data_IF_032072208345
#
_entry.id   IF_032072208345
#
_cell.length_a   1.000
_cell.length_b   1.000
_cell.length_c   1.000
_cell.angle_alpha   90.00
_cell.angle_beta   90.00
_cell.angle_gamma   90.00
#
_symmetry.space_group_name_H-M   'P 1'
#
loop_
_entity.id
_entity.type
_entity.pdbx_description
1 polymer ?
#
# COMPACT_ATOMS: atom_id res chain seq x y z
N UNK A 1 14.31 19.06 -0.51
CA UNK A 1 14.35 18.27 0.55
C UNK A 1 14.09 19.39 1.33
N UNK A 2 13.84 19.33 2.47
CA UNK A 2 13.70 20.12 3.80
C UNK A 2 14.97 19.68 4.76
N UNK A 3 15.93 20.07 5.32
CA UNK A 3 17.03 20.21 6.00
C UNK A 3 17.09 21.25 7.50
N UNK A 4 17.15 20.30 8.32
CA UNK A 4 17.16 21.20 9.90
C UNK A 4 18.46 21.55 10.41
N UNK A 5 19.04 21.94 11.64
CA UNK A 5 20.12 21.73 12.40
C UNK A 5 19.59 20.40 13.83
N UNK A 6 20.80 20.06 14.68
CA UNK A 6 20.61 19.17 14.89
C UNK A 6 19.43 18.83 16.26
N UNK A 7 18.89 19.66 16.65
CA UNK A 7 17.49 19.84 17.34
C UNK A 7 16.12 20.36 16.35
N UNK A 8 16.10 19.36 15.68
CA UNK A 8 14.44 19.22 14.70
C UNK A 8 13.91 20.62 15.41
N UNK A 9 14.38 21.97 14.87
CA UNK A 9 13.26 23.08 15.48
C UNK A 9 12.98 23.61 14.22
N UNK A 10 11.76 23.59 14.41
CA UNK A 10 10.75 23.62 12.94
C UNK A 10 11.42 25.32 12.57
N UNK A 11 11.33 25.99 13.26
CA UNK A 11 11.86 27.35 12.94
C UNK A 11 13.23 27.66 12.18
N UNK A 12 14.07 26.24 12.23
CA UNK A 12 15.66 26.49 11.51
C UNK A 12 15.32 25.85 9.99
N UNK A 13 14.30 25.07 9.80
CA UNK A 13 14.20 24.06 8.38
C UNK A 13 14.14 25.26 7.20
N UNK A 14 15.04 24.96 6.12
CA UNK A 14 15.63 25.40 4.69
C UNK A 14 15.22 24.85 3.98
N UNK A 15 14.15 24.60 2.60
CA UNK A 15 14.32 24.13 1.63
C UNK A 15 15.64 23.95 1.03
N UNK A 16 15.84 22.77 0.88
CA UNK A 16 17.58 22.96 -0.32
C UNK A 16 16.95 22.05 -1.71
N UNK A 17 17.18 22.32 -2.97
CA UNK A 17 17.32 21.34 -4.11
C UNK A 17 18.22 20.60 -4.14
N UNK A 18 17.67 19.65 -4.43
CA UNK A 18 18.86 18.46 -4.28
C UNK A 18 20.15 18.70 -5.61
N UNK A 19 19.80 19.59 -6.14
CA UNK A 19 21.50 19.87 -7.05
C UNK A 19 22.14 20.90 -6.41
N UNK A 20 21.55 21.98 -5.24
CA UNK A 20 22.27 23.07 -4.50
C UNK A 20 23.29 21.69 -3.15
N UNK A 21 22.86 20.79 -3.27
CA UNK A 21 23.59 19.88 -2.24
C UNK A 21 25.57 19.86 -3.14
N UNK A 22 26.36 20.41 -1.94
CA UNK A 22 27.45 20.25 -2.14
C UNK A 22 28.20 19.30 -1.32
N UNK A 23 28.89 17.85 -2.30
CA UNK A 23 28.99 17.04 -1.85
C UNK A 23 30.16 17.61 -0.50
N UNK A 24 30.76 17.17 0.57
CA UNK A 24 31.41 17.38 1.39
C UNK A 24 31.34 18.01 2.20
N UNK A 25 30.36 18.46 2.31
CA UNK A 25 29.45 20.01 3.17
C UNK A 25 28.59 18.85 4.06
N UNK A 26 28.41 18.94 5.07
CA UNK A 26 27.65 18.45 6.23
C UNK A 26 26.19 19.29 6.08
N UNK A 27 24.97 18.39 5.90
CA UNK A 27 23.75 19.34 6.17
C UNK A 27 23.40 18.39 7.47
N UNK A 28 22.54 19.25 8.05
CA UNK A 28 21.97 18.46 9.36
C UNK A 28 20.65 17.44 9.30
N UNK A 29 19.33 17.61 9.06
CA UNK A 29 18.21 16.67 9.16
C UNK A 29 17.85 16.60 7.85
N UNK A 30 17.59 15.40 6.99
CA UNK A 30 16.63 15.54 5.82
C UNK A 30 15.32 15.23 6.75
N UNK A 31 14.29 16.31 6.96
CA UNK A 31 13.13 16.07 8.24
C UNK A 31 11.99 15.46 7.05
N UNK A 32 11.87 16.05 5.54
CA UNK A 32 10.58 16.25 5.07
C UNK A 32 11.11 16.10 3.31
N UNK A 33 10.39 16.04 2.76
CA UNK A 33 10.44 16.67 0.77
C UNK A 33 9.28 17.58 0.90
N UNK A 34 9.86 18.84 0.21
CA UNK A 34 8.94 19.75 0.13
C UNK A 34 8.11 19.47 -1.17
N UNK A 35 6.87 20.05 -0.78
CA UNK A 35 5.83 19.66 -2.04
C UNK A 35 5.58 20.27 -3.23
N UNK A 36 6.33 21.25 -2.96
CA UNK A 36 7.03 21.83 -5.00
C UNK A 36 7.82 20.57 -5.63
N UNK A 37 8.49 19.73 -4.57
CA UNK A 37 8.75 18.36 -5.58
C UNK A 37 8.17 17.46 -6.43
N UNK A 38 6.69 17.30 -5.90
CA UNK A 38 5.52 16.67 -6.72
C UNK A 38 5.55 17.44 -8.12
N UNK A 39 5.71 19.01 -8.14
CA UNK A 39 5.30 19.70 -9.42
C UNK A 39 6.46 19.28 -10.36
N UNK A 40 7.33 19.34 -9.85
CA UNK A 40 8.42 18.82 -11.03
C UNK A 40 7.67 17.67 -11.95
N UNK A 41 8.39 18.58 -13.68
CA UNK A 41 7.81 17.35 -14.44
C UNK A 41 8.08 16.10 -14.65
N UNK A 42 9.20 15.69 -14.33
CA UNK A 42 9.79 13.95 -14.06
C UNK A 42 8.63 13.56 -13.42
N UNK A 43 8.73 14.08 -12.33
CA UNK A 43 7.84 13.47 -10.67
C UNK A 43 6.55 13.52 -11.00
N UNK A 44 5.54 14.55 -11.62
CA UNK A 44 3.98 14.68 -11.98
C UNK A 44 3.89 13.51 -13.32
N UNK A 45 5.10 13.41 -14.68
CA UNK A 45 4.55 13.08 -15.67
C UNK A 45 4.75 11.23 -14.94
N UNK A 46 5.98 10.84 -13.93
CA UNK A 46 5.97 9.46 -13.31
C UNK A 46 4.26 8.64 -12.54
N UNK A 47 4.64 10.36 -11.53
CA UNK A 47 3.09 9.59 -11.41
C UNK A 47 1.88 9.46 -11.89
N UNK A 48 1.82 10.59 -12.94
CA UNK A 48 0.89 10.26 -13.70
C UNK A 48 0.46 9.36 -14.75
N UNK A 49 1.60 9.07 -15.56
CA UNK A 49 1.30 7.81 -16.12
C UNK A 49 1.19 6.10 -15.56
N UNK A 50 1.38 6.16 -14.29
CA UNK A 50 1.81 4.90 -13.26
C UNK A 50 0.49 4.46 -13.55
N UNK A 51 0.36 3.26 -14.26
CA UNK A 51 -0.97 2.26 -13.75
C UNK A 51 -1.44 1.77 -12.60
N UNK A 52 -0.09 1.28 -11.61
CA UNK A 52 -0.19 1.04 -10.74
C UNK A 52 0.85 1.94 -9.24
N UNK A 53 0.05 2.38 -8.11
CA UNK A 53 1.06 3.11 -7.60
C UNK A 53 1.21 2.35 -6.17
N UNK A 54 2.17 2.25 -5.29
CA UNK A 54 2.62 1.46 -4.08
C UNK A 54 2.81 2.57 -2.90
N UNK A 55 1.76 2.61 -2.04
CA UNK A 55 2.99 3.57 -1.14
C UNK A 55 2.44 2.43 0.11
N UNK A 56 3.96 2.65 0.90
CA UNK A 56 4.52 1.75 2.16
C UNK A 56 5.00 2.89 2.95
N UNK A 57 5.20 3.72 3.16
CA UNK A 57 5.95 4.91 3.76
C UNK A 57 5.27 6.21 3.91
N UNK A 58 5.64 7.17 4.82
CA UNK A 58 5.80 8.68 4.69
C UNK A 58 6.99 9.17 4.30
N UNK A 59 6.77 10.40 3.63
CA UNK A 59 7.86 11.17 3.16
C UNK A 59 8.81 11.86 4.47
N UNK A 60 7.89 12.40 5.49
CA UNK A 60 8.62 13.50 6.68
C UNK A 60 8.35 12.42 8.23
N UNK A 61 9.33 13.51 9.29
CA UNK A 61 9.02 13.21 10.20
C UNK A 61 7.76 13.31 10.73
N UNK A 62 6.76 12.92 10.83
CA UNK A 62 5.12 13.68 11.11
C UNK A 62 4.84 13.49 12.27
N UNK A 63 5.94 12.99 13.30
CA UNK A 63 5.71 13.20 14.93
C UNK A 63 6.03 14.21 15.12
N UNK A 64 7.54 15.09 14.14
CA UNK A 64 7.25 16.27 14.52
C UNK A 64 7.40 17.43 14.02
N UNK A 65 5.67 17.43 12.63
CA UNK A 65 5.38 18.46 12.55
C UNK A 65 5.60 18.52 10.92
N UNK A 66 6.34 17.86 10.49
CA UNK A 66 6.92 17.39 9.17
C UNK A 66 6.01 16.44 8.32
N UNK A 67 5.09 17.27 7.92
CA UNK A 67 4.47 16.39 6.81
C UNK A 67 3.78 16.77 5.78
N UNK A 68 4.11 18.21 4.98
CA UNK A 68 3.58 18.54 4.05
C UNK A 68 4.03 18.03 2.71
N UNK A 69 5.07 17.44 2.69
CA UNK A 69 5.69 16.05 1.83
C UNK A 69 5.11 15.10 1.60
N UNK A 70 3.78 14.37 2.94
CA UNK A 70 3.15 13.52 2.72
C UNK A 70 2.11 13.69 2.12
N UNK A 71 1.24 14.91 2.98
CA UNK A 71 -0.39 15.52 2.11
C UNK A 71 0.39 15.67 0.58
N UNK A 72 1.04 16.24 0.32
CA UNK A 72 1.36 16.82 -1.10
C UNK A 72 1.39 15.36 -2.21
N UNK A 73 2.11 14.18 -1.65
CA UNK A 73 2.09 13.05 -2.45
C UNK A 73 1.01 12.72 -2.62
N UNK A 74 0.07 12.30 -1.42
CA UNK A 74 -1.15 11.45 -1.71
C UNK A 74 -2.30 12.54 -2.55
N UNK A 75 -2.05 13.75 -2.32
CA UNK A 75 -3.15 14.83 -2.96
C UNK A 75 -2.38 14.18 -5.30
N UNK A 76 -0.76 14.16 -5.06
CA UNK A 76 -0.65 14.09 -6.19
C UNK A 76 -1.08 12.52 -6.95
N UNK A 77 -1.07 11.81 -5.98
CA UNK A 77 -1.17 10.19 -5.91
C UNK A 77 -2.48 10.23 -6.58
N UNK A 78 -4.08 11.01 -5.54
CA UNK A 78 -5.21 11.21 -6.45
C UNK A 78 -5.38 11.34 -7.22
N UNK A 79 -4.43 12.33 -7.94
CA UNK A 79 -4.84 12.94 -9.45
C UNK A 79 -4.88 12.25 -9.91
N UNK A 80 -4.13 10.90 -10.09
CA UNK A 80 -4.15 9.93 -10.93
C UNK A 80 -5.43 8.97 -11.23
N UNK A 81 -6.80 9.62 -11.58
CA UNK A 81 -7.69 8.68 -10.81
C UNK A 81 -7.65 6.84 -11.50
N UNK A 82 -7.64 6.68 -13.06
CA UNK A 82 -7.33 5.53 -13.18
C UNK A 82 -6.40 4.43 -12.57
N UNK A 83 -5.45 5.16 -11.66
CA UNK A 83 -4.14 4.16 -11.62
C UNK A 83 -4.80 3.52 -10.25
N UNK A 84 -4.56 2.44 -10.27
CA UNK A 84 -4.34 1.37 -9.32
C UNK A 84 -3.93 1.86 -8.36
N UNK A 85 -3.94 2.27 -6.61
CA UNK A 85 -3.36 2.86 -5.44
C UNK A 85 -3.37 1.45 -4.62
N UNK A 86 -2.09 1.31 -3.77
CA UNK A 86 -2.32 0.38 -2.81
C UNK A 86 -1.57 0.90 -1.59
N UNK A 87 -2.10 1.19 -0.70
CA UNK A 87 -1.74 1.81 0.79
C UNK A 87 -1.42 0.79 1.56
N UNK A 88 -0.03 0.54 2.07
CA UNK A 88 0.03 -0.67 2.85
C UNK A 88 1.25 -0.17 4.13
N UNK A 89 0.63 -0.66 5.23
CA UNK A 89 1.21 -0.45 6.56
C UNK A 89 -0.01 0.26 7.68
N UNK A 90 0.43 -0.03 8.70
CA UNK A 90 -0.53 0.98 9.31
C UNK A 90 0.10 2.37 9.95
N UNK A 91 1.45 2.68 9.78
CA UNK A 91 1.69 4.11 10.11
C UNK A 91 1.58 4.61 8.36
N UNK A 92 1.54 4.12 7.45
CA UNK A 92 0.85 5.16 6.07
C UNK A 92 -0.43 4.98 6.41
N UNK A 93 -1.18 4.41 6.72
CA UNK A 93 -3.23 4.13 6.68
C UNK A 93 -3.24 5.32 7.73
N UNK A 94 -2.31 5.35 9.07
CA UNK A 94 -2.67 6.50 9.92
C UNK A 94 -2.53 7.88 9.85
N UNK A 95 -1.00 7.99 8.85
CA UNK A 95 -0.84 8.97 8.22
C UNK A 95 -1.33 9.64 7.08
N UNK A 96 -2.36 8.79 6.31
CA UNK A 96 -3.09 9.28 5.34
C UNK A 96 -4.51 9.57 6.04
N UNK A 97 -5.57 8.55 6.59
CA UNK A 97 -6.32 9.49 7.70
C UNK A 97 -5.68 10.91 8.32
N UNK A 98 -5.20 10.60 8.92
CA UNK A 98 -4.73 12.34 9.62
C UNK A 98 -4.97 13.40 8.73
N UNK A 99 -3.88 13.38 7.62
CA UNK A 99 -3.17 14.38 7.01
C UNK A 99 -4.42 14.95 5.91
N UNK A 100 -4.99 13.54 4.77
CA UNK A 100 -5.60 13.74 4.09
C UNK A 100 -7.12 13.45 4.73
N UNK A 101 -7.80 13.60 5.46
CA UNK A 101 -8.95 13.02 5.75
C UNK A 101 -10.12 12.97 4.68
N UNK A 102 -10.06 13.90 4.09
CA UNK A 102 -11.25 13.63 2.73
C UNK A 102 -10.51 12.83 1.95
N UNK A 103 -9.68 12.67 1.37
CA UNK A 103 -8.93 11.64 0.21
C UNK A 103 -9.33 10.38 0.56
N UNK A 104 -8.91 10.03 1.79
CA UNK A 104 -8.78 8.87 2.31
C UNK A 104 -10.65 8.15 2.89
N UNK A 105 -11.36 9.37 2.93
CA UNK A 105 -13.24 8.76 3.17
C UNK A 105 -13.38 8.59 1.69
N UNK A 106 -13.26 9.11 0.64
CA UNK A 106 -13.00 8.49 -0.56
C UNK A 106 -12.36 7.48 -0.93
N UNK A 107 -11.05 7.19 -0.81
CA UNK A 107 -10.12 6.05 -1.04
C UNK A 107 -10.99 4.34 -0.55
N UNK A 108 -11.89 4.79 0.61
CA UNK A 108 -12.87 3.70 1.31
C UNK A 108 -13.93 3.51 0.24
N UNK A 109 -14.39 3.96 -0.29
CA UNK A 109 -15.58 4.00 -1.50
C UNK A 109 -14.84 4.11 -2.85
N UNK A 110 -13.76 4.14 -3.12
CA UNK A 110 -12.91 3.91 -4.89
C UNK A 110 -12.52 2.85 -5.16
N UNK A 111 -12.82 1.78 -5.96
CA UNK A 111 -12.18 0.33 -6.26
C UNK A 111 -10.61 0.57 -6.66
N UNK A 112 -10.83 1.56 -7.04
CA UNK A 112 -9.02 1.60 -7.16
C UNK A 112 -8.32 1.92 -6.20
N UNK A 113 -8.76 1.85 -5.00
CA UNK A 113 -7.61 2.09 -3.36
C UNK A 113 -7.73 0.69 -3.41
N UNK A 114 -6.56 0.11 -2.46
CA UNK A 114 -6.53 -0.75 -1.79
C UNK A 114 -5.60 0.13 -0.16
N UNK A 115 -6.53 -0.40 0.92
CA UNK A 115 -5.96 -0.01 2.01
C UNK A 115 -6.17 -1.18 3.00
N UNK A 116 -4.61 -1.26 3.28
CA UNK A 116 -4.42 -2.96 3.96
C UNK A 116 -3.16 -2.50 5.26
N UNK A 117 -2.97 -3.09 6.11
CA UNK A 117 -1.89 -3.36 7.16
C UNK A 117 -0.65 -4.24 6.43
N UNK A 118 -0.22 -4.76 7.37
CA UNK A 118 1.12 -5.56 6.86
C UNK A 118 1.64 -5.24 5.72
N UNK A 119 2.04 -4.17 5.17
CA UNK A 119 3.09 -3.46 4.35
C UNK A 119 4.54 -4.18 3.93
N UNK A 120 5.41 -4.64 5.40
CA UNK A 120 6.44 -5.32 5.02
C UNK A 120 6.26 -6.67 4.66
N UNK A 121 5.36 -7.27 5.02
CA UNK A 121 5.03 -8.75 4.79
C UNK A 121 4.71 -8.71 2.85
N UNK A 122 3.97 -7.94 2.75
CA UNK A 122 3.43 -7.49 0.57
C UNK A 122 4.63 -7.37 0.35
N UNK A 123 5.91 -6.49 1.05
CA UNK A 123 7.09 -5.80 0.62
C UNK A 123 7.73 -7.47 0.32
N UNK A 124 7.63 -8.29 1.69
CA UNK A 124 8.56 -9.41 1.27
C UNK A 124 8.30 -10.50 0.44
N UNK A 125 7.00 -10.28 0.18
CA UNK A 125 6.34 -11.39 -0.65
C UNK A 125 6.73 -10.90 -2.40
N UNK A 126 6.72 -9.80 -2.51
CA UNK A 126 6.98 -9.07 -3.33
C UNK A 126 8.77 -9.62 -4.01
N UNK A 127 9.14 -9.41 -3.24
CA UNK A 127 10.79 -9.61 -2.73
C UNK A 127 10.98 -11.05 -3.42
N UNK A 128 10.20 -12.20 -3.04
CA UNK A 128 9.93 -13.62 -3.12
C UNK A 128 9.29 -14.16 -3.95
N UNK A 129 8.92 -13.22 -5.27
CA UNK A 129 7.94 -13.34 -6.37
C UNK A 129 6.58 -13.55 -5.79
N UNK A 130 6.57 -13.57 -5.35
CA UNK A 130 4.72 -13.73 -4.76
C UNK A 130 4.34 -14.58 -3.45
N UNK A 131 2.94 -14.33 -2.56
CA UNK A 131 2.87 -14.79 -1.63
C UNK A 131 3.09 -16.19 -1.19
N UNK A 132 2.96 -16.92 -2.07
CA UNK A 132 3.73 -18.28 -1.78
C UNK A 132 5.31 -18.69 -1.21
N UNK A 133 5.95 -17.35 -1.79
CA UNK A 133 7.68 -17.32 -1.27
C UNK A 133 7.31 -17.15 0.38
N UNK A 134 6.52 -17.10 1.22
CA UNK A 134 6.20 -16.75 2.65
C UNK A 134 5.97 -18.07 3.13
N UNK A 135 6.91 -18.41 4.30
CA UNK A 135 6.96 -19.55 4.65
C UNK A 135 5.40 -20.19 5.04
N UNK A 136 4.97 -18.53 5.96
CA UNK A 136 3.62 -19.08 6.62
C UNK A 136 2.62 -19.70 5.21
N UNK A 137 2.41 -18.67 4.64
CA UNK A 137 1.61 -18.84 3.57
C UNK A 137 2.22 -20.53 3.04
N UNK A 138 3.32 -20.67 2.72
CA UNK A 138 3.32 -21.85 2.19
C UNK A 138 3.09 -23.30 3.00
N UNK A 139 3.31 -23.22 4.29
CA UNK A 139 2.99 -23.83 5.39
C UNK A 139 1.23 -24.31 5.39
N UNK A 140 0.52 -23.01 5.22
CA UNK A 140 -1.04 -23.15 5.51
C UNK A 140 -1.18 -23.63 4.39
N UNK A 141 -0.67 -23.67 2.94
CA UNK A 141 -1.26 -24.16 1.87
C UNK A 141 -0.90 -25.81 2.10
N UNK A 142 -0.13 -26.01 2.23
CA UNK A 142 0.67 -27.48 2.31
C UNK A 142 -0.36 -28.50 3.38
N UNK A 143 -0.68 -27.60 4.56
CA UNK A 143 -2.02 -27.99 5.84
C UNK A 143 -3.17 -28.45 4.51
N UNK A 144 -3.76 -27.44 4.14
CA UNK A 144 -4.85 -27.40 3.05
C UNK A 144 -5.06 -28.62 2.38
N UNK A 145 -3.69 -28.81 1.94
CA UNK A 145 -3.42 -30.18 0.79
C UNK A 145 -3.90 -31.43 1.68
N UNK A 146 -3.40 -31.76 2.58
CA UNK A 146 -3.49 -32.89 3.56
C UNK A 146 -5.38 -32.02 3.89
N UNK A 147 -5.92 -31.66 4.45
CA UNK A 147 -7.25 -31.88 4.86
C UNK A 147 -7.66 -32.37 3.87
N UNK A 148 -7.71 -31.56 2.58
CA UNK A 148 -8.91 -32.25 1.54
C UNK A 148 -8.41 -33.61 1.19
N UNK A 149 -7.05 -34.24 1.52
CA UNK A 149 -7.01 -35.19 0.81
C UNK A 149 -7.45 -36.66 1.91
N UNK A 150 -7.43 -35.93 3.30
CA UNK A 150 -8.70 -36.94 4.37
C UNK A 150 -9.83 -36.77 4.14
N UNK A 151 -10.46 -35.43 4.11
CA UNK A 151 -11.71 -35.49 3.62
C UNK A 151 -12.45 -36.95 2.63
N UNK A 152 -11.43 -36.65 1.40
CA UNK A 152 -11.61 -37.65 0.35
C UNK A 152 -11.35 -39.09 0.26
N UNK A 153 -11.06 -39.45 1.36
CA UNK A 153 -10.31 -41.04 2.25
C UNK A 153 -11.70 -41.39 2.92
N UNK A 154 -12.21 -40.19 4.10
CA UNK A 154 -13.41 -40.61 5.05
C UNK A 154 -14.66 -40.20 4.31
N UNK A 155 -15.05 -39.97 3.10
CA UNK A 155 -16.45 -39.73 2.64
C UNK A 155 -16.99 -41.26 2.60
N UNK A 156 -18.27 -41.63 3.33
CA UNK A 156 -18.99 -42.72 3.64
C UNK A 156 -19.32 -42.72 1.49
N UNK A 157 -18.72 -44.01 1.14
CA UNK A 157 -19.79 -44.59 -0.42
C UNK A 157 -21.30 -43.96 -0.03
N UNK A 158 -21.81 -42.54 -0.12
CA UNK A 158 -22.86 -42.46 0.04
C UNK A 158 -24.00 -43.24 -1.40
N UNK A 159 -24.66 -44.34 -0.86
CA UNK A 159 -25.69 -44.72 -1.91
C UNK A 159 -26.21 -44.06 -2.72
N UNK A 160 -26.19 -44.92 -3.91
CA UNK A 160 -26.94 -43.98 -5.24
C UNK A 160 -28.69 -43.30 -5.03
N UNK A 161 -28.28 -42.35 -5.30
CA UNK A 161 -29.76 -41.57 -5.65
C UNK A 161 -30.25 -42.32 -6.00
N UNK A 162 -31.03 -42.45 -5.91
CA UNK A 162 -32.24 -43.53 -6.79
C UNK A 162 -33.07 -42.10 -7.45
N UNK A 163 -32.94 -41.97 -8.69
CA UNK A 163 -33.82 -40.92 -9.16
C UNK A 163 -35.58 -41.47 -9.43
N UNK A 164 -36.12 -40.74 -8.38
CA UNK A 164 -37.58 -40.81 -8.60
C UNK A 164 -37.71 -39.76 -9.86
N UNK A 165 -38.51 -40.78 -10.73
CA UNK A 165 -39.22 -40.24 -12.04
C UNK A 165 -40.64 -40.07 -11.63
N UNK A 166 -41.00 -38.89 -11.43
CA UNK A 166 -42.31 -38.26 -11.38
C UNK A 166 -42.79 -37.75 -12.43
N UNK A 167 -42.95 -39.06 -13.10
CA UNK A 167 -44.56 -38.51 -14.51
C UNK A 167 -45.47 -37.53 -14.55
N UNK A 168 -45.21 -36.35 -15.65
CA UNK A 168 -45.77 -35.44 -15.58
C UNK A 168 -47.22 -35.80 -16.14
N UNK A 169 -48.91 -35.52 -15.83
CA UNK A 169 -49.21 -36.07 -16.21
C UNK A 169 -49.56 -34.85 -17.48
N UNK A 170 -49.97 -35.81 -18.49
CA UNK A 170 -51.20 -35.09 -19.86
C UNK A 170 -52.22 -34.24 -19.66
N UNK A 171 -52.29 -33.54 -19.80
CA UNK A 171 -53.69 -32.84 -20.61
C UNK A 171 -53.31 -31.59 -21.05
#
# INVERSE_FOLDING_TARGET
>A
GVCGDDDADTSRTNPVHVRDLVAGREYGYFLDVAPVSFTEARVKEALQSSKTIFVNAVMGLTSSGFHEGTAALDAAIAANAPARKYFGGGDTLAEFKSLSPGLYMSALEDPQYYLFTGGGTVLKALEMGGARGLETVSALMEDGAESDKRETRDAPKCARLVTCDCGAPDT
#
